data_IF_544771830998
#
_entry.id   IF_544771830998
#
_cell.length_a   1.000
_cell.length_b   1.000
_cell.length_c   1.000
_cell.angle_alpha   90.00
_cell.angle_beta   90.00
_cell.angle_gamma   90.00
#
_symmetry.space_group_name_H-M   'P 1'
#
loop_
_entity.id
_entity.type
_entity.pdbx_description
1 polymer ?
#
# COMPACT_ATOMS: atom_id res chain seq x y z
N UNK A 1 62.80 -7.44 76.89
CA UNK A 1 62.88 -6.83 75.67
C UNK A 1 61.49 -5.90 76.20
N UNK A 2 61.64 -4.13 75.83
CA UNK A 2 61.05 -3.35 76.68
C UNK A 2 59.52 -3.42 75.74
N UNK A 3 58.52 -3.15 76.80
CA UNK A 3 57.23 -2.57 76.14
C UNK A 3 56.73 -2.21 75.09
N UNK A 4 57.89 -1.51 74.69
CA UNK A 4 57.91 -0.22 73.34
C UNK A 4 58.77 -1.01 72.20
N UNK A 5 59.36 -2.19 72.73
CA UNK A 5 60.15 -2.56 71.53
C UNK A 5 58.75 -3.76 70.69
N UNK A 6 58.12 -3.77 71.82
CA UNK A 6 56.94 -4.86 70.59
C UNK A 6 55.85 -4.32 70.31
N UNK A 7 55.70 -2.78 70.67
CA UNK A 7 54.95 -2.09 70.40
C UNK A 7 55.49 -1.82 68.52
N UNK A 8 56.76 -0.92 68.63
CA UNK A 8 57.19 -1.24 67.73
C UNK A 8 57.05 -1.92 66.67
N UNK A 9 57.64 -3.20 66.94
CA UNK A 9 57.44 -4.21 65.83
C UNK A 9 56.15 -4.64 65.20
N UNK A 10 54.96 -4.16 66.35
CA UNK A 10 53.53 -4.10 65.94
C UNK A 10 53.07 -3.28 65.01
N UNK A 11 53.61 -2.03 64.84
CA UNK A 11 53.38 -0.82 63.81
C UNK A 11 54.37 -1.14 62.96
N UNK A 12 55.45 -1.81 62.55
CA UNK A 12 55.84 -1.92 61.37
C UNK A 12 55.25 -3.43 60.72
N UNK A 13 54.73 -4.36 61.18
CA UNK A 13 53.89 -5.35 60.86
C UNK A 13 52.84 -4.47 59.90
N UNK A 14 51.53 -3.82 60.60
CA UNK A 14 50.55 -2.77 60.44
C UNK A 14 50.89 -1.83 59.28
N UNK A 15 51.94 -1.24 59.15
CA UNK A 15 52.41 -0.85 58.06
C UNK A 15 52.80 -1.60 56.75
N UNK A 16 53.47 -2.68 57.03
CA UNK A 16 53.32 -3.52 56.10
C UNK A 16 52.27 -3.93 55.24
N UNK A 17 50.86 -4.50 56.49
CA UNK A 17 49.43 -4.91 56.21
C UNK A 17 49.09 -3.77 55.11
N UNK A 18 48.93 -2.80 55.78
CA UNK A 18 48.24 -1.66 55.02
C UNK A 18 48.85 -1.07 53.75
N UNK A 19 49.71 -1.04 54.17
CA UNK A 19 51.28 -1.16 52.34
C UNK A 19 50.78 -1.85 51.52
N UNK A 20 50.39 -3.21 51.97
CA UNK A 20 50.12 -4.34 50.97
C UNK A 20 48.47 -4.37 50.92
N UNK A 21 47.82 -3.81 51.66
CA UNK A 21 46.63 -3.89 51.05
C UNK A 21 46.18 -2.96 50.14
N UNK A 22 46.77 -1.07 50.11
CA UNK A 22 46.82 -0.23 49.52
C UNK A 22 47.38 -1.01 47.66
N UNK A 23 48.69 -1.62 48.23
CA UNK A 23 48.95 -2.08 46.71
C UNK A 23 47.85 -3.10 46.12
N UNK A 24 47.41 -3.94 47.21
CA UNK A 24 46.71 -4.99 46.28
C UNK A 24 45.12 -4.05 45.88
N UNK A 25 44.68 -3.32 46.54
CA UNK A 25 43.42 -2.42 46.32
C UNK A 25 43.90 -1.57 45.19
N UNK A 26 45.10 -0.72 44.70
CA UNK A 26 45.34 -0.25 43.61
C UNK A 26 45.65 -1.25 42.27
N UNK A 27 46.10 -2.31 42.84
CA UNK A 27 46.15 -3.38 41.62
C UNK A 27 44.93 -4.04 41.01
N UNK A 28 44.31 -4.52 41.52
CA UNK A 28 43.57 -5.17 41.82
C UNK A 28 41.83 -4.30 41.74
N UNK A 29 42.15 -3.30 41.82
CA UNK A 29 40.44 -2.36 41.98
C UNK A 29 40.73 -0.73 41.02
N UNK A 30 42.16 -0.24 41.51
CA UNK A 30 42.43 0.74 40.73
C UNK A 30 42.37 1.07 39.37
N UNK A 31 41.58 0.70 38.33
CA UNK A 31 41.59 0.37 37.01
C UNK A 31 41.21 1.94 36.48
N UNK A 32 41.39 2.86 35.73
CA UNK A 32 40.86 3.54 35.00
C UNK A 32 39.73 2.99 34.13
N UNK A 33 38.14 3.17 34.68
CA UNK A 33 37.15 3.21 33.78
C UNK A 33 36.81 3.55 32.35
N UNK A 34 36.59 3.23 31.50
CA UNK A 34 35.91 2.75 30.05
C UNK A 34 34.71 3.11 29.97
N UNK A 35 33.79 4.19 29.33
CA UNK A 35 32.57 3.92 29.08
C UNK A 35 32.30 3.07 27.84
N UNK A 36 31.56 2.29 27.28
CA UNK A 36 31.06 1.70 26.60
C UNK A 36 30.12 2.61 25.51
N UNK A 37 30.21 2.69 24.18
CA UNK A 37 30.68 3.05 23.27
C UNK A 37 29.04 2.60 22.62
N UNK A 38 28.16 3.38 21.76
CA UNK A 38 26.78 2.60 21.38
C UNK A 38 27.47 1.71 19.91
N UNK A 39 27.34 0.64 20.09
CA UNK A 39 27.31 0.00 19.16
C UNK A 39 26.66 -0.63 18.28
N UNK A 40 25.02 -0.36 18.79
CA UNK A 40 23.78 -1.08 18.29
C UNK A 40 23.76 -0.46 16.84
N UNK A 41 23.55 -0.88 15.81
CA UNK A 41 22.85 -1.12 14.53
C UNK A 41 23.81 -0.32 13.63
N UNK A 42 24.94 -0.30 14.30
CA UNK A 42 26.28 -0.13 13.41
C UNK A 42 26.45 -1.17 12.83
N UNK A 43 27.72 -1.95 11.36
CA UNK A 43 27.83 -2.83 10.70
C UNK A 43 29.02 -3.54 11.90
N UNK A 44 29.32 -4.84 12.02
CA UNK A 44 30.56 -5.65 12.90
C UNK A 44 31.97 -4.95 12.67
N UNK A 45 31.96 -4.32 11.44
CA UNK A 45 33.64 -4.19 11.16
C UNK A 45 33.32 -2.59 12.07
N UNK A 46 32.62 -1.78 12.14
CA UNK A 46 32.34 -0.61 12.55
C UNK A 46 32.49 -0.31 13.94
N UNK A 47 32.03 -1.37 14.34
CA UNK A 47 31.56 -2.05 15.79
C UNK A 47 32.56 -2.24 16.45
N UNK A 48 33.45 -3.44 15.87
CA UNK A 48 34.66 -4.07 15.99
C UNK A 48 35.80 -2.77 16.64
N UNK A 49 35.96 -1.73 15.38
CA UNK A 49 37.27 -0.45 15.16
C UNK A 49 36.86 0.05 16.09
N UNK A 50 35.60 0.25 16.71
CA UNK A 50 35.31 1.37 17.13
C UNK A 50 35.66 0.45 18.90
N UNK A 51 35.32 -0.54 19.09
CA UNK A 51 35.70 -1.03 20.95
C UNK A 51 37.26 -1.66 20.79
N UNK A 52 37.93 -1.70 19.53
CA UNK A 52 39.37 -1.61 19.89
C UNK A 52 39.81 -0.54 19.77
N UNK A 53 39.36 0.66 19.54
CA UNK A 53 39.78 2.17 19.41
C UNK A 53 40.28 2.49 21.03
N UNK A 54 38.91 1.73 21.95
CA UNK A 54 39.16 2.16 23.08
C UNK A 54 39.85 0.93 24.00
N UNK A 55 40.03 -0.12 23.86
CA UNK A 55 41.03 -0.92 24.12
C UNK A 55 40.19 -1.98 24.77
N UNK A 56 39.35 -2.10 24.00
CA UNK A 56 38.22 -3.30 24.72
C UNK A 56 38.03 -4.27 23.60
N UNK A 57 38.29 -5.47 24.21
CA UNK A 57 37.26 -6.73 23.61
C UNK A 57 36.26 -7.26 23.00
N UNK A 58 36.36 -7.47 22.02
CA UNK A 58 33.93 -8.03 21.48
C UNK A 58 34.50 -9.75 21.45
N UNK A 59 33.33 -10.07 21.90
CA UNK A 59 32.88 -11.67 22.06
C UNK A 59 31.58 -11.27 20.66
N UNK A 60 31.43 -11.77 20.00
CA UNK A 60 30.56 -11.89 18.58
C UNK A 60 29.52 -13.57 18.77
N UNK A 61 28.43 -12.83 19.07
CA UNK A 61 27.52 -13.96 18.71
C UNK A 61 26.54 -14.14 17.88
N UNK A 62 26.06 -15.31 16.96
CA UNK A 62 25.75 -14.98 16.13
C UNK A 62 23.83 -15.27 16.13
N UNK A 63 23.04 -14.48 16.06
CA UNK A 63 21.42 -14.38 15.72
C UNK A 63 20.53 -14.60 14.67
N UNK A 64 19.64 -15.52 14.66
CA UNK A 64 18.81 -15.19 13.11
C UNK A 64 17.99 -14.07 13.40
N UNK A 65 17.90 -12.58 12.29
CA UNK A 65 17.25 -12.25 12.40
C UNK A 65 16.86 -11.56 11.63
N UNK A 66 15.54 -10.81 10.55
CA UNK A 66 15.07 -9.91 9.34
C UNK A 66 16.36 -8.85 9.07
N UNK A 67 17.11 -8.58 9.83
CA UNK A 67 17.80 -7.28 9.64
C UNK A 67 19.01 -7.47 9.15
N UNK A 68 19.44 -6.57 7.91
CA UNK A 68 20.67 -7.52 7.38
C UNK A 68 22.21 -7.98 8.19
N UNK A 69 22.45 -9.29 7.52
CA UNK A 69 23.43 -9.72 7.70
C UNK A 69 25.13 -8.82 8.22
N UNK A 70 25.17 -9.54 9.22
CA UNK A 70 26.50 -8.40 9.87
C UNK A 70 26.21 -6.96 10.82
N UNK A 71 25.30 -6.36 11.10
CA UNK A 71 24.45 -5.83 11.74
C UNK A 71 24.39 -6.11 13.49
N UNK A 72 24.55 -4.84 13.96
CA UNK A 72 24.56 -5.18 15.72
C UNK A 72 23.36 -5.61 15.88
N UNK A 73 22.73 -6.64 16.80
CA UNK A 73 21.07 -6.13 17.06
C UNK A 73 21.28 -5.55 18.85
N UNK A 74 22.14 -6.31 19.33
CA UNK A 74 22.39 -5.93 20.53
C UNK A 74 23.48 -5.96 21.33
N UNK A 75 23.91 -5.06 22.19
CA UNK A 75 25.39 -5.43 22.97
C UNK A 75 25.36 -5.42 24.39
N UNK A 76 26.02 -6.14 24.90
CA UNK A 76 26.23 -5.76 26.53
C UNK A 76 27.64 -6.06 26.78
N UNK A 77 28.21 -4.92 27.94
CA UNK A 77 27.19 -3.91 28.81
C UNK A 77 26.35 -3.12 27.68
N UNK A 78 25.78 -2.32 28.27
CA UNK A 78 24.48 -0.98 27.69
C UNK A 78 25.81 0.04 27.55
N UNK A 79 25.25 0.43 26.41
CA UNK A 79 26.09 1.83 26.12
C UNK A 79 26.01 2.61 27.42
N UNK A 80 27.27 3.42 27.55
CA UNK A 80 26.92 4.83 28.44
C UNK A 80 27.71 4.13 29.74
N UNK A 81 27.87 2.70 30.01
CA UNK A 81 28.37 1.90 31.20
C UNK A 81 30.12 1.84 31.01
N UNK A 82 29.81 1.94 32.42
CA UNK A 82 31.83 2.42 32.97
C UNK A 82 31.79 0.95 33.06
N UNK A 83 32.84 0.71 32.53
CA UNK A 83 33.54 -0.51 32.37
C UNK A 83 35.12 -0.87 32.60
N UNK A 84 35.53 -1.61 33.49
CA UNK A 84 36.99 -1.78 33.16
C UNK A 84 37.38 -2.55 31.79
N UNK A 85 38.81 -2.03 31.73
CA UNK A 85 39.43 -2.12 30.15
C UNK A 85 40.03 -3.65 30.18
N UNK A 86 39.61 -4.49 30.88
CA UNK A 86 39.98 -5.83 30.97
C UNK A 86 38.77 -6.67 31.09
N UNK A 87 37.37 -6.28 30.60
CA UNK A 87 36.16 -6.60 30.72
C UNK A 87 35.64 -6.57 28.56
N UNK A 88 35.48 -7.75 28.46
CA UNK A 88 34.86 -8.32 27.08
C UNK A 88 33.35 -7.58 26.90
N UNK A 89 33.25 -6.88 25.74
CA UNK A 89 31.66 -6.54 24.98
C UNK A 89 31.17 -7.58 24.54
N UNK A 90 30.19 -8.16 25.04
CA UNK A 90 29.08 -9.49 23.74
C UNK A 90 28.55 -8.66 22.92
N UNK A 91 28.54 -8.68 21.71
CA UNK A 91 27.63 -8.02 20.65
C UNK A 91 27.09 -9.43 20.10
N UNK A 92 25.63 -9.18 19.79
CA UNK A 92 24.77 -10.14 19.56
C UNK A 92 24.70 -9.54 17.55
N UNK A 93 25.13 -9.85 16.73
CA UNK A 93 24.70 -9.71 14.84
C UNK A 93 23.83 -10.36 14.62
N UNK A 94 23.23 -9.98 13.71
CA UNK A 94 22.74 -10.39 12.85
C UNK A 94 23.21 -11.62 11.65
N UNK A 95 22.77 -12.59 11.62
CA UNK A 95 22.89 -13.78 10.67
C UNK A 95 22.33 -13.12 8.98
N UNK A 96 21.41 -12.09 9.22
CA UNK A 96 20.24 -12.01 8.11
C UNK A 96 19.02 -12.89 8.20
N UNK A 97 18.15 -12.84 7.30
CA UNK A 97 17.05 -13.29 7.18
C UNK A 97 17.09 -14.51 7.05
N UNK A 98 16.55 -15.45 7.54
CA UNK A 98 16.11 -16.78 6.73
C UNK A 98 16.16 -16.93 4.90
N UNK A 99 16.83 -17.18 4.23
CA UNK A 99 16.71 -17.02 3.17
C UNK A 99 16.94 -17.93 2.24
N UNK A 100 15.45 -18.90 1.54
CA UNK A 100 15.22 -19.35 0.75
C UNK A 100 15.20 -19.27 -0.55
N UNK A 101 14.96 -20.41 -1.25
CA UNK A 101 15.23 -20.34 -2.93
C UNK A 101 13.57 -20.20 -3.55
N UNK A 102 13.23 -19.34 -4.11
CA UNK A 102 12.20 -19.68 -4.63
C UNK A 102 11.72 -20.87 -5.72
N UNK A 103 10.85 -21.69 -5.16
CA UNK A 103 10.15 -22.34 -5.84
C UNK A 103 10.02 -22.32 -7.71
N UNK A 104 10.06 -22.97 -8.43
CA UNK A 104 9.16 -22.47 -9.92
C UNK A 104 7.89 -23.44 -9.92
N UNK A 105 7.33 -22.79 -9.91
CA UNK A 105 5.76 -22.76 -10.25
C UNK A 105 4.96 -22.54 -11.16
N UNK A 106 5.68 -22.37 -12.45
CA UNK A 106 5.53 -21.79 -13.85
C UNK A 106 5.19 -23.33 -14.56
N UNK A 107 3.38 -22.96 -15.29
CA UNK A 107 3.35 -24.52 -15.52
C UNK A 107 2.11 -25.57 -14.49
N UNK A 108 2.51 -25.08 -13.52
CA UNK A 108 2.11 -25.70 -12.46
C UNK A 108 0.30 -25.57 -12.44
N UNK A 109 -0.61 -26.52 -12.08
CA UNK A 109 -2.02 -26.57 -11.78
C UNK A 109 -1.64 -25.83 -10.55
N UNK A 110 -2.86 -24.36 -10.15
CA UNK A 110 -2.77 -23.64 -8.86
C UNK A 110 -2.92 -24.64 -7.45
N UNK A 111 -3.49 -25.43 -7.73
CA UNK A 111 -3.79 -26.26 -6.75
C UNK A 111 -2.49 -27.18 -5.84
N UNK A 112 -1.35 -27.53 -6.76
CA UNK A 112 -0.55 -27.87 -6.54
C UNK A 112 0.66 -27.56 -6.80
N UNK A 113 0.36 -25.58 -7.22
CA UNK A 113 1.69 -24.60 -7.00
C UNK A 113 1.13 -24.31 -5.45
N UNK A 114 0.33 -23.78 -4.99
CA UNK A 114 -0.24 -23.57 -3.34
C UNK A 114 0.34 -24.65 -2.27
N UNK A 115 0.20 -25.87 -3.25
CA UNK A 115 0.55 -27.33 -1.80
C UNK A 115 2.49 -26.99 -1.65
N UNK A 116 2.95 -26.55 -2.99
CA UNK A 116 4.22 -26.38 -2.99
C UNK A 116 4.86 -25.42 -2.36
N UNK A 117 4.22 -24.27 -2.29
CA UNK A 117 4.47 -22.81 -1.74
C UNK A 117 4.58 -23.18 -0.24
N UNK A 118 3.50 -23.79 0.22
CA UNK A 118 3.26 -24.27 1.70
C UNK A 118 4.52 -25.36 2.17
N UNK A 119 4.38 -26.30 1.56
CA UNK A 119 5.59 -27.43 1.94
C UNK A 119 7.15 -26.78 2.19
N UNK A 120 7.19 -25.73 1.60
CA UNK A 120 8.49 -24.79 1.71
C UNK A 120 8.63 -23.78 2.22
N UNK A 121 7.09 -23.66 3.05
CA UNK A 121 6.99 -22.81 4.08
C UNK A 121 6.86 -21.14 3.67
N UNK A 122 6.32 -21.22 2.07
CA UNK A 122 6.36 -19.98 1.97
C UNK A 122 4.72 -19.09 2.17
N UNK A 123 4.30 -18.11 2.01
CA UNK A 123 3.08 -17.71 1.90
C UNK A 123 2.72 -17.10 0.56
N UNK A 124 1.34 -18.09 0.45
CA UNK A 124 0.52 -17.13 -1.05
C UNK A 124 0.21 -15.85 -1.19
N UNK A 125 0.93 -15.18 -2.24
CA UNK A 125 0.18 -13.91 -2.23
C UNK A 125 -1.16 -13.47 -2.80
N UNK A 126 -0.65 -12.69 -3.75
CA UNK A 126 -2.23 -12.14 -4.88
C UNK A 126 -1.85 -12.86 -5.53
N UNK A 127 -3.12 -13.17 -6.08
CA UNK A 127 -3.63 -14.24 -7.53
C UNK A 127 -4.91 -13.40 -8.46
N UNK A 128 -3.70 -12.91 -9.94
CA UNK A 128 -4.47 -12.30 -10.76
C UNK A 128 -4.68 -13.70 -11.68
N UNK A 129 -6.17 -13.65 -12.20
CA UNK A 129 -6.23 -14.39 -13.28
C UNK A 129 -6.58 -13.80 -14.53
N UNK A 130 -5.68 -13.99 -15.56
CA UNK A 130 -5.86 -13.80 -17.06
C UNK A 130 -6.14 -14.65 -18.09
N UNK A 131 -6.23 -14.17 -19.26
CA UNK A 131 -6.92 -15.30 -20.39
C UNK A 131 -5.09 -15.66 -21.00
N UNK A 132 -4.98 -16.85 -21.87
CA UNK A 132 -3.16 -17.41 -22.04
C UNK A 132 -4.35 -17.95 -23.13
N UNK A 133 -3.71 -18.07 -24.40
CA UNK A 133 -4.14 -18.67 -25.99
C UNK A 133 -3.43 -19.96 -25.78
N UNK A 134 -2.07 -19.87 -24.66
CA UNK A 134 -1.56 -21.00 -24.84
C UNK A 134 -1.56 -22.22 -24.09
N UNK A 135 -1.72 -21.50 -22.80
CA UNK A 135 -2.40 -22.47 -21.15
C UNK A 135 -3.09 -22.84 -21.24
N UNK A 136 -3.88 -23.94 -20.33
CA UNK A 136 -5.44 -24.05 -20.29
C UNK A 136 -5.47 -23.14 -18.78
N UNK A 137 -6.91 -23.26 -18.61
CA UNK A 137 -7.26 -22.87 -17.52
C UNK A 137 -6.43 -23.14 -15.71
N UNK A 138 -6.30 -22.92 -14.62
CA UNK A 138 -5.79 -22.84 -13.70
C UNK A 138 -4.39 -23.00 -14.00
N UNK A 139 -4.15 -23.02 -14.53
CA UNK A 139 -2.35 -23.38 -14.82
C UNK A 139 -1.64 -21.55 -14.48
N UNK A 140 -0.53 -22.10 -13.80
CA UNK A 140 0.31 -20.74 -13.61
C UNK A 140 0.84 -20.42 -14.59
N UNK A 141 0.99 -18.98 -15.19
CA UNK A 141 1.68 -18.00 -16.37
C UNK A 141 2.90 -17.87 -15.80
N UNK A 142 2.88 -17.11 -14.51
CA UNK A 142 4.38 -16.15 -13.98
C UNK A 142 3.60 -16.45 -12.92
N UNK A 143 4.81 -16.26 -11.70
CA UNK A 143 4.82 -15.85 -10.57
C UNK A 143 5.92 -14.46 -10.03
N UNK A 144 5.58 -14.14 -9.12
CA UNK A 144 6.46 -13.02 -8.49
C UNK A 144 6.94 -13.06 -7.11
N UNK A 145 8.15 -13.41 -6.73
CA UNK A 145 9.01 -13.40 -7.42
C UNK A 145 9.54 -14.14 -8.26
N UNK A 146 10.22 -13.95 -9.03
CA UNK A 146 10.56 -14.82 -10.55
C UNK A 146 11.89 -15.27 -10.24
N UNK A 147 12.03 -16.85 -10.62
CA UNK A 147 13.03 -17.58 -10.44
C UNK A 147 14.06 -17.31 -11.33
N UNK A 148 15.61 -17.31 -11.02
CA UNK A 148 16.12 -18.14 -9.36
C UNK A 148 15.87 -17.01 -8.48
N UNK A 149 15.00 -16.31 -8.00
CA UNK A 149 14.87 -15.25 -6.71
C UNK A 149 15.19 -15.85 -5.93
N UNK A 150 15.80 -15.42 -4.78
CA UNK A 150 16.05 -16.21 -3.13
C UNK A 150 15.37 -14.93 -1.97
N UNK A 151 14.57 -15.46 -1.34
CA UNK A 151 13.62 -14.49 -0.42
C UNK A 151 14.14 -14.63 1.06
N UNK A 152 13.76 -13.67 1.96
CA UNK A 152 12.98 -13.90 3.38
C UNK A 152 11.95 -14.71 3.37
N UNK A 153 12.23 -15.69 4.41
CA UNK A 153 11.06 -16.89 4.75
C UNK A 153 9.51 -15.82 4.70
N UNK A 154 9.72 -15.31 5.29
CA UNK A 154 8.19 -13.90 5.21
C UNK A 154 7.60 -13.81 3.98
N UNK A 155 8.45 -13.97 2.99
CA UNK A 155 7.73 -13.46 1.50
C UNK A 155 6.54 -14.06 1.04
N UNK A 156 5.86 -12.93 0.13
CA UNK A 156 4.65 -14.01 -0.08
C UNK A 156 5.22 -13.95 -1.71
N UNK A 157 4.64 -14.60 -2.32
CA UNK A 157 4.60 -15.45 -3.71
C UNK A 157 3.13 -15.43 -4.46
N UNK A 158 3.11 -14.19 -5.27
CA UNK A 158 2.22 -13.92 -6.37
C UNK A 158 2.25 -14.72 -7.25
N UNK A 159 0.98 -15.13 -7.73
CA UNK A 159 0.95 -15.46 -8.79
C UNK A 159 -0.03 -15.08 -9.86
N UNK A 160 0.08 -15.45 -11.05
CA UNK A 160 -0.78 -15.05 -12.45
C UNK A 160 -1.24 -16.52 -12.93
N UNK A 161 -2.48 -16.80 -13.47
CA UNK A 161 -2.86 -18.19 -13.52
C UNK A 161 -3.69 -17.26 -14.47
N UNK A 162 -3.52 -18.50 -15.70
CA UNK A 162 -4.85 -18.62 -16.62
C UNK A 162 -6.10 -19.21 -16.77
N UNK A 163 -7.05 -18.22 -17.20
CA UNK A 163 -8.22 -18.79 -17.30
C UNK A 163 -8.68 -18.93 -18.91
N UNK A 164 -7.25 -19.93 -19.59
CA UNK A 164 -7.55 -20.37 -20.64
C UNK A 164 -8.00 -20.11 -22.11
N UNK A 165 -7.33 -20.23 -23.34
CA UNK A 165 -7.43 -19.67 -24.71
C UNK A 165 -8.90 -19.36 -24.60
N UNK A 166 -9.13 -17.96 -25.40
CA UNK A 166 -10.26 -17.79 -25.79
C UNK A 166 -9.97 -18.03 -27.49
N UNK A 167 -11.58 -18.48 -27.83
CA UNK A 167 -11.97 -19.56 -28.77
C UNK A 167 -11.46 -17.94 -29.45
N UNK A 168 -11.06 -18.16 -30.87
CA UNK A 168 -10.34 -16.80 -31.90
C UNK A 168 -11.64 -16.08 -32.41
N UNK A 169 -12.71 -15.88 -32.34
CA UNK A 169 -13.92 -15.29 -32.75
C UNK A 169 -14.11 -14.46 -31.57
N UNK A 170 -13.61 -14.45 -30.04
CA UNK A 170 -13.79 -13.77 -29.10
C UNK A 170 -14.78 -13.99 -28.02
N UNK A 171 -15.73 -15.10 -29.23
CA UNK A 171 -16.59 -15.58 -28.36
C UNK A 171 -16.78 -16.58 -27.58
N UNK A 172 -17.94 -16.92 -26.37
CA UNK A 172 -18.06 -17.77 -25.79
C UNK A 172 -19.49 -18.17 -25.32
N UNK A 173 -19.83 -19.13 -25.53
CA UNK A 173 -21.30 -19.75 -25.54
C UNK A 173 -21.30 -19.23 -24.12
N UNK A 174 -22.57 -18.88 -23.67
CA UNK A 174 -23.79 -18.42 -22.31
C UNK A 174 -23.63 -20.22 -21.58
N UNK A 175 -22.82 -20.30 -20.22
CA UNK A 175 -23.25 -21.63 -19.92
C UNK A 175 -24.36 -21.76 -19.63
N UNK A 176 -24.62 -22.87 -19.45
CA UNK A 176 -26.29 -23.39 -19.01
C UNK A 176 -26.36 -23.69 -17.70
N UNK A 177 -26.63 -22.62 -16.74
CA UNK A 177 -27.08 -22.14 -15.45
C UNK A 177 -28.49 -22.73 -15.28
N UNK A 178 -29.53 -22.93 -15.61
CA UNK A 178 -30.78 -23.64 -15.76
C UNK A 178 -30.91 -25.10 -14.50
N UNK A 179 -31.70 -24.72 -13.56
CA UNK A 179 -31.90 -25.65 -12.12
C UNK A 179 -30.43 -25.45 -11.08
N UNK A 180 -29.87 -24.77 -11.36
CA UNK A 180 -28.32 -24.37 -10.42
C UNK A 180 -28.85 -23.00 -9.51
N UNK A 181 -28.56 -22.75 -8.19
CA UNK A 181 -28.54 -21.76 -7.67
C UNK A 181 -28.08 -20.51 -8.04
N UNK A 182 -28.30 -19.65 -6.99
CA UNK A 182 -27.99 -18.28 -8.31
C UNK A 182 -26.25 -17.69 -7.79
N UNK A 183 -25.46 -18.26 -6.12
CA UNK A 183 -24.22 -18.16 -6.08
C UNK A 183 -23.62 -18.86 -7.25
N UNK A 184 -23.51 -20.08 -7.41
CA UNK A 184 -22.59 -21.79 -8.45
C UNK A 184 -23.59 -20.69 -9.72
N UNK A 185 -24.30 -20.17 -9.98
CA UNK A 185 -24.34 -19.29 -11.28
C UNK A 185 -23.53 -18.38 -11.91
N UNK A 186 -23.50 -17.36 -10.65
CA UNK A 186 -22.72 -16.49 -11.16
C UNK A 186 -20.79 -16.80 -10.79
N UNK A 187 -20.64 -17.94 -9.98
CA UNK A 187 -19.31 -18.26 -10.09
C UNK A 187 -19.05 -18.91 -11.49
N UNK A 188 -19.93 -19.45 -11.88
CA UNK A 188 -19.67 -20.34 -13.54
C UNK A 188 -19.55 -19.39 -14.19
N UNK A 189 -20.58 -18.44 -14.16
CA UNK A 189 -20.18 -17.02 -14.97
C UNK A 189 -19.01 -16.33 -15.48
N UNK A 190 -18.33 -15.89 -14.20
CA UNK A 190 -17.00 -15.46 -13.73
C UNK A 190 -16.05 -16.20 -14.21
N UNK A 191 -16.18 -17.84 -14.22
CA UNK A 191 -14.92 -18.92 -14.81
C UNK A 191 -15.52 -18.36 -16.18
N UNK A 192 -16.66 -18.43 -17.14
CA UNK A 192 -16.58 -18.20 -18.22
C UNK A 192 -15.94 -17.18 -18.76
N UNK A 193 -15.46 -16.17 -18.23
CA UNK A 193 -15.23 -15.04 -18.40
C UNK A 193 -15.55 -13.86 -19.03
N UNK A 194 -17.41 -13.79 -18.43
CA UNK A 194 -18.68 -13.12 -18.46
C UNK A 194 -18.77 -12.20 -17.44
N UNK A 195 -19.50 -11.52 -17.55
CA UNK A 195 -19.52 -10.28 -16.30
C UNK A 195 -21.56 -10.84 -15.71
N UNK A 196 -21.63 -10.46 -14.56
CA UNK A 196 -22.32 -10.32 -14.14
C UNK A 196 -23.56 -9.54 -14.17
N UNK A 197 -24.09 -9.67 -15.21
CA UNK A 197 -25.42 -8.30 -15.47
C UNK A 197 -26.66 -8.51 -14.68
N UNK A 198 -27.05 -9.10 -12.98
CA UNK A 198 -27.81 -8.62 -12.45
C UNK A 198 -28.64 -10.02 -12.48
N UNK A 199 -29.67 -9.91 -11.51
CA UNK A 199 -31.01 -10.76 -11.37
C UNK A 199 -31.95 -10.34 -11.33
N UNK A 200 -33.16 -10.85 -12.49
CA UNK A 200 -34.47 -10.77 -12.99
C UNK A 200 -34.93 -11.78 -12.12
N UNK A 201 -35.99 -11.42 -11.05
CA UNK A 201 -36.70 -12.43 -10.29
C UNK A 201 -38.25 -12.95 -11.05
N UNK A 202 -38.40 -13.81 -11.43
CA UNK A 202 -40.31 -14.34 -11.72
C UNK A 202 -40.71 -14.94 -10.97
N UNK A 203 -41.60 -14.60 -10.32
CA UNK A 203 -42.67 -15.77 -9.61
C UNK A 203 -43.34 -16.58 -10.54
N UNK A 204 -42.87 -17.47 -9.59
CA UNK A 204 -43.48 -19.15 -11.02
C UNK A 204 -43.73 -20.14 -9.26
N UNK A 205 -45.69 -20.82 -10.01
CA UNK A 205 -45.78 -22.00 -8.88
C UNK A 205 -44.80 -23.45 -9.03
N UNK A 206 -43.97 -23.32 -10.30
CA UNK A 206 -43.59 -24.46 -11.06
C UNK A 206 -42.17 -24.87 -10.79
N UNK A 207 -41.44 -23.92 -10.22
CA UNK A 207 -40.36 -23.92 -9.79
C UNK A 207 -39.96 -23.91 -8.67
N UNK A 208 -38.91 -24.65 -7.75
CA UNK A 208 -38.67 -24.18 -6.14
C UNK A 208 -37.90 -22.38 -6.34
N UNK A 209 -38.35 -21.60 -5.14
CA UNK A 209 -37.41 -19.89 -5.04
C UNK A 209 -36.34 -20.19 -5.15
N UNK A 210 -35.24 -20.13 -5.42
CA UNK A 210 -33.88 -19.52 -5.85
C UNK A 210 -33.35 -20.35 -7.04
N UNK A 211 -33.89 -21.37 -7.36
CA UNK A 211 -33.13 -21.31 -9.18
C UNK A 211 -32.96 -20.66 -10.10
N UNK A 212 -32.25 -20.73 -11.02
CA UNK A 212 -31.83 -19.88 -12.15
C UNK A 212 -32.64 -21.38 -13.03
N UNK A 213 -33.65 -20.23 -13.45
CA UNK A 213 -34.93 -20.37 -14.97
C UNK A 213 -34.27 -20.28 -16.08
N UNK A 214 -33.53 -19.20 -16.31
CA UNK A 214 -33.16 -19.09 -17.56
C UNK A 214 -31.76 -18.00 -17.59
N UNK A 215 -31.14 -17.07 -18.68
CA UNK A 215 -30.37 -16.38 -18.82
C UNK A 215 -30.47 -15.42 -19.49
N UNK A 216 -30.01 -14.29 -19.53
CA UNK A 216 -30.48 -13.67 -20.88
C UNK A 216 -28.97 -12.87 -21.08
N UNK A 217 -27.97 -13.05 -22.34
CA UNK A 217 -28.67 -13.47 -23.37
C UNK A 217 -28.92 -15.25 -22.68
N UNK A 218 -29.62 -15.72 -23.88
CA UNK A 218 -29.99 -17.15 -23.76
C UNK A 218 -28.59 -18.17 -23.33
N UNK A 219 -29.09 -19.35 -22.81
CA UNK A 219 -27.36 -20.51 -22.57
C UNK A 219 -27.48 -21.15 -23.93
N UNK A 220 -25.57 -21.45 -24.13
CA UNK A 220 -25.73 -21.46 -25.81
C UNK A 220 -25.46 -20.14 -26.51
N UNK A 221 -25.90 -19.17 -26.34
CA UNK A 221 -25.83 -17.80 -27.39
C UNK A 221 -24.34 -17.45 -27.04
N UNK A 222 -23.90 -17.45 -28.12
CA UNK A 222 -22.18 -16.81 -28.67
C UNK A 222 -22.34 -15.06 -28.43
N UNK A 223 -21.43 -14.97 -27.08
CA UNK A 223 -21.48 -13.46 -26.77
C UNK A 223 -19.98 -13.40 -26.44
N UNK A 224 -19.79 -11.98 -26.42
CA UNK A 224 -18.12 -11.49 -26.35
C UNK A 224 -17.43 -11.79 -24.80
N UNK A 225 -16.42 -12.01 -24.67
CA UNK A 225 -15.62 -11.93 -23.79
C UNK A 225 -15.96 -10.79 -22.93
N UNK A 226 -16.35 -10.47 -21.78
CA UNK A 226 -16.24 -9.47 -20.42
C UNK A 226 -18.00 -8.97 -20.94
N UNK A 227 -19.03 -9.51 -22.15
CA UNK A 227 -20.46 -9.31 -21.56
C UNK A 227 -21.08 -9.64 -20.66
N UNK A 228 -22.22 -9.12 -20.20
CA UNK A 228 -22.98 -9.22 -19.06
C UNK A 228 -23.92 -9.82 -19.09
N UNK A 229 -24.16 -11.04 -18.46
CA UNK A 229 -25.05 -11.85 -18.51
C UNK A 229 -25.93 -12.02 -17.21
N UNK A 230 -27.63 -11.53 -17.18
CA UNK A 230 -28.29 -11.42 -16.11
C UNK A 230 -29.42 -12.65 -16.17
N UNK A 231 -29.40 -12.97 -14.93
CA UNK A 231 -29.92 -14.75 -14.23
C UNK A 231 -31.48 -14.02 -14.24
N UNK A 232 -32.19 -14.72 -14.73
CA UNK A 232 -33.65 -15.29 -14.22
C UNK A 232 -33.92 -16.38 -13.50
N UNK A 233 -34.12 -15.53 -11.66
CA UNK A 233 -34.32 -16.42 -11.03
C UNK A 233 -36.11 -16.69 -10.36
N UNK A 234 -36.40 -17.95 -10.44
CA UNK A 234 -37.56 -18.11 -9.71
C UNK A 234 -37.54 -17.70 -7.93
N UNK A 235 -39.10 -16.98 -7.82
CA UNK A 235 -39.31 -16.55 -6.62
C UNK A 235 -40.85 -17.33 -6.74
N UNK A 236 -40.91 -17.37 -5.11
CA UNK A 236 -42.60 -17.36 -4.63
C UNK A 236 -42.89 -15.77 -4.12
N UNK A 237 -42.57 -14.91 -4.12
CA UNK A 237 -43.15 -13.83 -4.11
C UNK A 237 -43.81 -13.12 -5.05
N UNK A 238 -45.35 -12.83 -4.96
CA UNK A 238 -46.01 -12.31 -5.95
C UNK A 238 -45.83 -10.86 -6.07
N UNK A 239 -45.34 -10.41 -7.61
CA UNK A 239 -45.00 -9.27 -7.83
C UNK A 239 -46.07 -8.24 -7.43
N UNK A 240 -46.10 -7.50 -6.80
CA UNK A 240 -47.34 -6.75 -6.95
C UNK A 240 -47.45 -5.88 -8.22
N UNK A 241 -48.24 -5.64 -8.55
CA UNK A 241 -49.20 -5.14 -9.68
C UNK A 241 -49.11 -3.78 -9.97
N UNK A 242 -48.78 -3.20 -10.86
CA UNK A 242 -49.35 -1.87 -11.22
C UNK A 242 -50.67 -1.31 -11.44
N UNK A 243 -51.26 -0.91 -10.49
CA UNK A 243 -52.57 -0.59 -10.51
C UNK A 243 -52.74 0.78 -11.61
N UNK A 244 -53.71 -0.28 -13.15
CA UNK A 244 -54.27 0.68 -14.47
C UNK A 244 -55.28 1.61 -13.31
N UNK A 245 -54.89 3.13 -13.91
CA UNK A 245 -55.87 4.33 -14.11
C UNK A 245 -55.66 4.97 -15.28
N UNK A 246 -57.50 4.74 -16.25
CA UNK A 246 -57.73 5.12 -17.08
C UNK A 246 -57.73 7.07 -16.80
N UNK A 247 -57.89 7.33 -18.14
CA UNK A 247 -57.78 9.33 -17.90
C UNK A 247 -58.72 9.75 -18.24
N UNK A 248 -59.55 10.48 -17.37
CA UNK A 248 -60.74 11.76 -17.68
C UNK A 248 -61.47 12.20 -16.67
N UNK A 249 -61.06 13.23 -16.58
CA UNK A 249 -62.50 14.70 -16.01
C UNK A 249 -62.84 14.32 -15.00
N UNK A 250 -62.71 15.85 -14.40
CA UNK A 250 -63.20 17.03 -13.74
C UNK A 250 -64.37 16.05 -12.81
N UNK A 251 -64.45 16.77 -11.32
CA UNK A 251 -64.67 18.53 -10.86
C UNK A 251 -64.88 17.90 -9.52
N UNK A 252 -64.99 18.78 -9.31
CA UNK A 252 -64.20 19.61 -7.35
C UNK A 252 -65.70 19.81 -6.88
N UNK A 253 -65.93 20.78 -5.46
CA UNK A 253 -65.79 20.09 -4.13
C UNK A 253 -66.41 19.54 -3.06
N UNK A 254 -66.65 18.97 -1.62
CA UNK A 254 -66.94 19.63 -0.68
C UNK A 254 -66.66 19.28 0.79
N UNK A 255 -66.23 20.22 1.56
CA UNK A 255 -65.43 20.40 2.98
C UNK A 255 -66.64 19.65 3.65
N UNK A 256 -66.10 19.06 5.02
CA UNK A 256 -65.80 19.92 6.16
C UNK A 256 -65.29 18.85 7.09
N UNK A 257 -64.46 19.46 7.67
CA UNK A 257 -63.47 19.40 9.10
C UNK A 257 -63.74 18.79 10.32
N UNK A 258 -62.62 17.95 10.47
CA UNK A 258 -62.75 18.25 12.08
C UNK A 258 -60.58 17.57 12.82
N UNK A 259 -60.14 18.78 12.57
CA UNK A 259 -59.29 19.68 13.81
C UNK A 259 -58.72 17.79 14.72
N UNK A 260 -57.38 18.04 14.83
CA UNK A 260 -56.19 18.80 15.62
C UNK A 260 -55.88 17.75 16.77
N UNK A 261 -54.37 16.90 16.65
CA UNK A 261 -53.34 17.71 17.41
C UNK A 261 -51.86 16.71 16.95
N UNK A 262 -50.75 17.40 17.26
CA UNK A 262 -49.63 16.75 16.86
C UNK A 262 -48.85 17.18 18.40
N UNK A 263 -48.04 16.51 19.12
CA UNK A 263 -46.92 16.89 18.73
C UNK A 263 -45.59 15.61 18.34
N UNK A 264 -44.35 16.52 17.60
CA UNK A 264 -43.47 15.67 16.97
C UNK A 264 -42.55 15.92 18.21
N UNK A 265 -41.56 14.87 18.38
CA UNK A 265 -39.95 14.87 18.65
C UNK A 265 -38.90 14.28 18.04
N UNK A 266 -38.21 14.04 17.21
CA UNK A 266 -36.89 14.47 16.81
C UNK A 266 -35.87 13.45 17.70
N UNK A 267 -34.86 12.50 16.60
CA UNK A 267 -33.13 12.52 16.80
C UNK A 267 -32.97 12.57 15.13
N UNK A 268 -31.67 13.57 15.12
CA UNK A 268 -30.46 13.13 14.15
C UNK A 268 -29.47 12.49 14.43
N UNK A 269 -28.75 11.65 13.40
CA UNK A 269 -27.49 11.83 13.26
C UNK A 269 -26.95 11.75 11.68
N UNK A 270 -25.54 12.12 11.97
CA UNK A 270 -25.07 13.05 10.62
C UNK A 270 -24.55 12.25 9.50
N UNK A 271 -23.96 12.83 8.29
CA UNK A 271 -23.52 12.12 7.26
C UNK A 271 -22.13 11.43 6.91
N UNK A 272 -22.18 10.71 6.28
CA UNK A 272 -20.80 10.21 5.65
C UNK A 272 -20.94 10.15 4.32
N UNK A 273 -20.44 11.25 2.95
CA UNK A 273 -19.93 11.08 1.57
C UNK A 273 -18.80 9.67 1.31
N UNK A 274 -18.59 10.36 0.42
CA UNK A 274 -19.30 9.57 -1.20
C UNK A 274 -18.28 8.62 -2.31
N UNK A 275 -18.76 8.63 -3.13
CA UNK A 275 -18.24 7.76 -4.60
C UNK A 275 -18.72 8.38 -5.73
N UNK A 276 -17.64 8.69 -6.36
CA UNK A 276 -17.59 9.40 -7.47
C UNK A 276 -18.68 9.28 -8.79
N UNK A 277 -18.59 10.32 -9.53
CA UNK A 277 -19.74 10.83 -11.21
C UNK A 277 -18.40 10.91 -12.04
N UNK A 278 -18.32 10.32 -13.00
CA UNK A 278 -17.70 10.41 -14.31
C UNK A 278 -18.09 11.97 -15.05
N UNK A 279 -17.30 12.90 -15.58
CA UNK A 279 -17.78 13.63 -16.78
C UNK A 279 -16.90 13.81 -17.75
N UNK A 280 -17.02 12.91 -19.05
CA UNK A 280 -16.75 13.40 -19.95
C UNK A 280 -16.73 14.50 -20.72
N UNK A 281 -15.91 15.49 -21.22
CA UNK A 281 -16.90 16.45 -22.49
C UNK A 281 -16.58 16.34 -23.58
N UNK A 282 -17.80 17.22 -24.19
CA UNK A 282 -18.07 17.23 -25.73
C UNK A 282 -18.04 18.69 -26.04
N UNK A 283 -16.71 18.81 -27.00
CA UNK A 283 -16.70 19.90 -27.83
C UNK A 283 -17.45 20.26 -28.41
N UNK A 284 -17.86 21.93 -29.43
CA UNK A 284 -16.59 22.97 -29.58
C UNK A 284 -17.40 24.38 -29.74
N UNK A 285 -16.77 25.58 -29.19
CA UNK A 285 -16.73 26.65 -30.24
C UNK A 285 -15.55 27.54 -30.07
N UNK A 286 -15.93 28.29 -31.23
CA UNK A 286 -14.69 29.14 -32.06
C UNK A 286 -15.51 30.37 -31.69
N UNK A 287 -13.85 30.99 -31.64
CA UNK A 287 -13.62 33.13 -32.39
C UNK A 287 -13.28 33.76 -30.94
N UNK A 288 -12.50 34.58 -30.60
CA UNK A 288 -11.15 35.01 -31.78
C UNK A 288 -11.50 36.56 -31.37
N UNK A 289 -10.21 37.21 -30.53
CA UNK A 289 -10.54 38.62 -30.95
C UNK A 289 -8.73 38.73 -30.13
N UNK A 290 -7.90 39.63 -30.60
CA UNK A 290 -6.32 40.29 -30.55
C UNK A 290 -6.82 41.33 -29.52
N UNK A 291 -5.46 41.46 -28.82
CA UNK A 291 -4.90 42.45 -28.63
C UNK A 291 -4.00 42.08 -26.88
N UNK A 292 -2.22 42.83 -26.98
CA UNK A 292 -1.69 43.04 -26.50
C UNK A 292 -1.45 44.42 -26.06
N UNK A 293 -1.54 45.35 -25.34
CA UNK A 293 0.08 45.42 -24.63
C UNK A 293 0.02 45.98 -23.25
N UNK A 294 0.83 45.87 -22.37
CA UNK A 294 1.43 46.61 -21.52
C UNK A 294 1.26 47.11 -20.43
N UNK A 295 1.79 47.13 -19.31
CA UNK A 295 2.14 48.36 -17.90
C UNK A 295 1.23 48.28 -16.57
N UNK A 296 2.07 48.07 -15.85
CA UNK A 296 2.00 49.17 -14.30
C UNK A 296 1.37 50.06 -13.86
N UNK A 297 1.05 49.47 -12.39
CA UNK A 297 1.39 50.88 -11.37
C UNK A 297 0.30 51.17 -10.78
N UNK A 298 -0.47 50.89 -9.65
CA UNK A 298 -0.53 51.74 -7.92
C UNK A 298 -2.32 52.59 -7.77
N UNK A 299 -2.86 52.08 -7.10
CA UNK A 299 -3.58 52.81 -6.38
C UNK A 299 -5.52 52.71 -6.64
N UNK A 300 -6.71 52.43 -6.18
CA UNK A 300 -6.54 52.28 -4.53
C UNK A 300 -7.76 52.96 -4.04
N UNK A 301 -8.78 52.34 -3.42
CA UNK A 301 -9.74 52.69 -2.97
C UNK A 301 -10.47 51.35 -2.07
N UNK A 302 -10.75 51.49 -0.81
CA UNK A 302 -11.51 50.01 -0.11
C UNK A 302 -12.90 49.80 -0.21
N UNK A 303 -13.12 48.45 -0.29
CA UNK A 303 -14.29 48.31 0.23
C UNK A 303 -14.39 47.02 1.01
N UNK A 304 -15.25 47.26 2.15
CA UNK A 304 -14.91 46.05 3.22
C UNK A 304 -15.00 44.54 3.06
N UNK A 305 -14.15 44.22 3.68
CA UNK A 305 -13.62 42.74 4.05
C UNK A 305 -14.27 42.23 5.14
N UNK A 306 -15.28 41.28 4.79
CA UNK A 306 -15.72 40.19 5.29
C UNK A 306 -15.41 38.88 4.33
N UNK A 307 -14.54 37.63 4.71
CA UNK A 307 -14.04 36.89 3.88
C UNK A 307 -14.77 35.95 3.64
N UNK A 308 -14.69 35.22 2.30
CA UNK A 308 -15.23 33.89 2.02
C UNK A 308 -14.12 32.78 3.21
N UNK A 309 -14.80 31.88 3.85
CA UNK A 309 -13.71 30.96 4.68
C UNK A 309 -12.59 30.81 3.66
N UNK A 310 -11.59 30.85 4.33
CA UNK A 310 -9.99 30.12 4.07
C UNK A 310 -10.18 29.19 4.64
N UNK A 311 -10.23 27.96 3.29
CA UNK A 311 -9.78 26.64 3.18
C UNK A 311 -8.38 26.69 3.91
N UNK A 312 -7.95 26.77 5.32
CA UNK A 312 -6.80 26.67 6.43
C UNK A 312 -6.59 25.29 5.67
N UNK A 313 -5.89 24.85 4.52
CA UNK A 313 -4.81 23.58 4.47
C UNK A 313 -3.62 23.93 4.58
N UNK A 314 -2.86 22.93 5.62
CA UNK A 314 -1.46 23.29 5.20
C UNK A 314 -1.13 23.49 4.14
N UNK A 315 -0.20 24.49 3.38
CA UNK A 315 0.28 25.15 2.09
C UNK A 315 1.88 24.30 2.10
N UNK A 316 2.30 23.47 1.29
CA UNK A 316 3.70 22.69 0.88
C UNK A 316 3.95 23.15 -0.21
N UNK A 317 5.08 22.85 -0.59
CA UNK A 317 5.32 23.27 -2.12
C UNK A 317 6.56 21.76 -2.22
N UNK A 318 6.14 21.64 -3.75
CA UNK A 318 6.48 20.62 -3.93
C UNK A 318 7.74 20.45 -5.22
N UNK A 319 8.43 20.06 -4.91
CA UNK A 319 10.42 20.36 -5.04
C UNK A 319 10.44 19.53 -6.53
N UNK A 320 9.77 19.27 -7.13
CA UNK A 320 9.93 18.23 -8.56
C UNK A 320 10.82 18.32 -9.00
N UNK A 321 12.12 17.14 -9.28
CA UNK A 321 13.52 16.85 -10.05
C UNK A 321 13.29 16.36 -10.66
N UNK A 322 13.27 16.03 -12.20
CA UNK A 322 13.22 15.38 -12.68
C UNK A 322 14.60 15.07 -14.19
N UNK A 323 15.26 14.27 -14.40
CA UNK A 323 16.04 14.12 -15.30
C UNK A 323 15.53 12.86 -16.23
N UNK A 324 15.30 13.43 -17.30
CA UNK A 324 14.89 13.19 -19.01
C UNK A 324 15.85 12.08 -19.37
N UNK A 325 15.38 10.84 -19.56
CA UNK A 325 16.18 9.57 -19.67
C UNK A 325 17.08 10.18 -20.88
N UNK A 326 18.46 9.13 -21.57
CA UNK A 326 18.56 9.32 -22.66
C UNK A 326 17.98 9.18 -24.26
N UNK A 327 17.06 9.75 -24.63
CA UNK A 327 16.20 9.39 -25.46
C UNK A 327 16.97 10.30 -26.60
N UNK A 328 16.87 9.49 -28.19
CA UNK A 328 17.35 9.79 -29.39
C UNK A 328 16.83 10.78 -30.34
N UNK A 329 15.14 11.07 -30.08
CA UNK A 329 14.90 12.04 -30.92
C UNK A 329 13.67 12.83 -29.40
N UNK A 330 13.61 14.24 -29.69
CA UNK A 330 12.48 14.98 -28.71
C UNK A 330 11.76 14.47 -28.38
N UNK A 331 11.03 14.35 -27.29
CA UNK A 331 9.94 13.89 -26.15
C UNK A 331 8.59 14.82 -25.51
N UNK A 332 7.60 14.58 -25.77
CA UNK A 332 6.43 15.65 -25.01
C UNK A 332 6.53 15.18 -23.50
N UNK A 333 7.41 16.17 -22.46
CA UNK A 333 7.02 15.97 -21.56
C UNK A 333 5.62 16.87 -20.55
N UNK A 334 5.35 15.88 -20.14
CA UNK A 334 3.67 16.54 -19.18
C UNK A 334 4.09 16.19 -17.78
N UNK A 335 4.27 17.43 -16.16
CA UNK A 335 3.95 17.53 -15.80
C UNK A 335 2.43 17.79 -15.20
N UNK A 336 1.73 17.22 -14.37
CA UNK A 336 0.47 17.13 -13.47
C UNK A 336 0.76 16.88 -12.19
N UNK A 337 -0.10 17.95 -11.34
CA UNK A 337 -0.32 17.74 -9.79
C UNK A 337 -1.81 17.86 -9.71
N UNK A 338 -2.39 17.34 -8.62
CA UNK A 338 -3.50 16.76 -8.08
C UNK A 338 -3.01 16.88 -6.80
N UNK A 339 -4.09 18.14 -6.42
CA UNK A 339 -3.90 18.94 -5.19
C UNK A 339 -5.57 18.97 -4.79
N UNK A 340 -5.92 19.18 -3.31
CA UNK A 340 -7.55 19.46 -2.98
C UNK A 340 -8.02 20.40 -3.66
N UNK A 341 -7.05 21.77 -4.40
CA UNK A 341 -8.07 22.65 -5.43
C UNK A 341 -8.27 21.82 -6.52
N UNK A 342 -7.61 21.13 -7.53
CA UNK A 342 -7.80 20.10 -8.31
C UNK A 342 -6.72 19.86 -8.92
N UNK A 343 -6.87 19.46 -10.46
CA UNK A 343 -5.28 19.21 -11.53
C UNK A 343 -4.92 20.28 -12.35
N UNK A 344 -3.75 20.52 -11.91
CA UNK A 344 -3.16 21.40 -12.06
C UNK A 344 -1.93 20.86 -13.32
N UNK A 345 -1.78 21.21 -14.32
CA UNK A 345 -0.53 21.24 -15.44
C UNK A 345 0.30 22.21 -14.87
N UNK A 346 1.51 21.47 -14.67
CA UNK A 346 2.75 22.51 -14.18
C UNK A 346 3.72 22.45 -15.50
N UNK A 347 3.63 21.63 -16.21
CA UNK A 347 4.55 21.85 -17.61
C UNK A 347 4.10 21.03 -18.61
N UNK A 348 4.43 20.96 -19.94
CA UNK A 348 3.80 20.65 -21.03
C UNK A 348 4.80 21.21 -22.16
N UNK A 349 5.99 20.46 -22.51
CA UNK A 349 6.66 20.67 -23.42
C UNK A 349 7.76 19.66 -24.00
N UNK A 350 8.50 20.11 -25.11
CA UNK A 350 9.15 18.55 -25.82
C UNK A 350 10.38 19.04 -25.08
N UNK A 351 11.26 17.80 -24.86
CA UNK A 351 12.12 18.04 -24.04
C UNK A 351 13.51 17.02 -24.34
N UNK A 352 14.74 17.42 -24.39
CA UNK A 352 16.15 16.48 -25.02
C UNK A 352 16.29 15.67 -24.15
N UNK A 353 16.81 14.37 -24.53
CA UNK A 353 17.71 13.33 -23.62
C UNK A 353 18.57 14.01 -22.67
N UNK A 354 18.74 13.70 -21.50
CA UNK A 354 19.95 14.13 -20.40
C UNK A 354 19.21 15.66 -20.05
N UNK A 355 18.38 16.07 -20.30
CA UNK A 355 17.70 17.40 -20.16
C UNK A 355 17.05 17.16 -18.61
N UNK A 356 17.47 18.10 -17.36
CA UNK A 356 17.74 18.14 -16.00
C UNK A 356 16.00 19.29 -16.07
N UNK A 357 15.61 18.79 -15.27
CA UNK A 357 14.17 19.80 -14.88
C UNK A 357 13.79 19.94 -13.55
N UNK A 358 13.56 21.15 -13.24
CA UNK A 358 13.69 21.24 -11.43
C UNK A 358 12.14 22.35 -11.71
N UNK A 359 11.58 22.14 -10.61
CA UNK A 359 10.21 22.93 -10.43
C UNK A 359 9.66 22.92 -8.98
N UNK A 360 9.70 24.11 -8.72
CA UNK A 360 8.52 24.22 -7.68
C UNK A 360 6.97 24.88 -7.45
N UNK A 361 6.07 24.11 -6.81
CA UNK A 361 4.95 23.76 -7.13
C UNK A 361 4.43 23.88 -5.67
N UNK A 362 3.59 24.85 -5.57
CA UNK A 362 2.41 25.17 -3.98
C UNK A 362 1.01 24.31 -4.16
N UNK A 363 1.23 23.66 -2.98
CA UNK A 363 0.02 22.33 -2.99
C UNK A 363 -1.09 22.80 -1.47
N UNK A 364 -2.10 22.55 -1.39
CA UNK A 364 -2.55 22.66 -0.76
C UNK A 364 -2.91 20.99 0.25
N UNK A 365 -2.63 20.63 1.58
CA UNK A 365 -3.20 19.87 2.06
C UNK A 365 -2.32 18.26 1.58
N UNK A 366 -2.76 17.97 0.79
CA UNK A 366 -1.71 16.46 -0.22
C UNK A 366 -1.95 16.94 -1.49
N UNK A 367 -0.80 16.76 -2.22
CA UNK A 367 -0.54 16.69 -3.41
C UNK A 367 0.04 15.40 -4.46
N UNK A 368 -0.63 14.98 -5.49
CA UNK A 368 0.13 14.10 -6.44
C UNK A 368 0.80 14.88 -7.26
N UNK A 369 1.84 14.60 -7.70
CA UNK A 369 2.74 15.04 -8.76
C UNK A 369 2.62 13.94 -10.05
N UNK A 370 2.23 13.72 -11.05
CA UNK A 370 2.62 12.92 -12.34
C UNK A 370 3.21 13.36 -13.34
N UNK A 371 4.30 12.62 -13.81
CA UNK A 371 5.02 13.05 -15.24
C UNK A 371 5.04 11.76 -16.43
N UNK A 372 4.51 12.63 -17.30
CA UNK A 372 4.73 11.80 -18.69
C UNK A 372 5.38 12.24 -19.37
N UNK A 373 6.01 11.08 -20.07
CA UNK A 373 6.67 11.61 -21.66
C UNK A 373 6.34 10.98 -22.70
N UNK A 374 6.45 11.45 -23.76
CA UNK A 374 5.84 11.16 -25.02
C UNK A 374 4.16 10.97 -24.83
N UNK A 375 3.42 10.96 -23.75
CA UNK A 375 2.25 10.43 -23.29
C UNK A 375 1.86 9.65 -22.45
N UNK A 376 3.45 8.80 -22.55
CA UNK A 376 3.19 7.58 -21.40
C UNK A 376 3.85 7.83 -19.82
N UNK A 377 2.89 7.16 -18.86
CA UNK A 377 3.14 7.29 -17.65
C UNK A 377 4.43 7.24 -17.05
N UNK A 378 5.30 8.02 -16.57
CA UNK A 378 6.73 7.29 -16.28
C UNK A 378 7.25 7.70 -14.79
N UNK A 379 6.48 8.72 -14.09
CA UNK A 379 6.65 8.49 -12.51
C UNK A 379 5.73 9.38 -11.86
N UNK A 380 5.10 9.07 -10.83
CA UNK A 380 4.29 9.83 -10.08
C UNK A 380 5.03 10.26 -8.08
N UNK A 381 5.18 11.05 -8.00
CA UNK A 381 5.02 11.44 -6.44
C UNK A 381 3.85 11.97 -5.92
N UNK A 382 4.00 11.58 -4.47
CA UNK A 382 3.06 11.83 -3.82
C UNK A 382 3.53 13.01 -2.32
N UNK A 383 3.02 14.50 -2.37
CA UNK A 383 3.87 15.18 -1.16
C UNK A 383 2.34 15.61 -0.35
N UNK A 384 2.99 15.65 0.79
CA UNK A 384 1.87 15.97 2.35
C UNK A 384 2.97 17.17 3.01
#
# INVERSE_FOLDING_TARGET
>A
MGRIFRWAVVLVILVMLISGSVAFYTIFFGGKDLVIPPLREMSVLDAVDEAERIGLEVKIEQVDSSIPAGTVLAQWPEPGTKVRRDKNIIIKISRGGNKRAVPDLRGMETAQALKKIQELGFTAGDMVKINDDSRAAGTVIAQNPAVPAVVDDEAKIDLLLSLGPVPKDGRVPVPDLAQRNEADGRELIAQSGLKFGGVEYVSTQNTPGGMIMSTKPKAGAMVRLGDSVKLVVATNQKKPEPKVTPPGSAETPSGTTTVEQQPAQTVQVGPAGPVKTVITPKDPEVAGALGIPTASTSGGVQQEVHPPQQVSGATGTAKIRYQVPPITKPMGLKIEMVDATGTKSLLARDVKGGEYITLDAPFVSESVVTIYLGGEFVWQERYR
#
